data_IF_044222742253
#
_entry.id   IF_044222742253
#
_cell.length_a   1.000
_cell.length_b   1.000
_cell.length_c   1.000
_cell.angle_alpha   90.00
_cell.angle_beta   90.00
_cell.angle_gamma   90.00
#
_symmetry.space_group_name_H-M   'P 1'
#
loop_
_entity.id
_entity.type
_entity.pdbx_description
1 polymer ?
#
# COMPACT_ATOMS: atom_id res chain seq x y z
N UNK A 1 -0.08 23.85 -15.62
CA UNK A 1 -1.31 22.75 -15.39
C UNK A 1 -0.07 21.74 -14.91
N UNK A 2 0.01 21.61 -13.63
CA UNK A 2 0.67 20.13 -13.13
C UNK A 2 0.09 18.65 -13.79
N UNK A 3 0.88 17.72 -14.49
CA UNK A 3 0.68 16.99 -15.39
C UNK A 3 -0.27 15.91 -14.38
N UNK A 4 -1.22 15.65 -15.32
CA UNK A 4 -2.11 14.12 -15.08
C UNK A 4 -0.84 13.05 -15.37
N UNK A 5 -0.67 12.29 -14.40
CA UNK A 5 -0.66 11.08 -14.89
C UNK A 5 -1.70 10.24 -15.13
N UNK A 6 -1.70 9.99 -16.34
CA UNK A 6 -2.39 9.04 -17.09
C UNK A 6 -2.19 7.76 -16.40
N UNK A 7 -3.08 6.46 -16.62
CA UNK A 7 -2.93 5.32 -16.25
C UNK A 7 -1.52 5.04 -16.61
N UNK A 8 -0.65 4.21 -15.39
CA UNK A 8 0.52 3.69 -15.42
C UNK A 8 1.12 3.22 -17.62
N UNK A 9 2.65 3.47 -17.59
CA UNK A 9 2.83 3.61 -19.05
C UNK A 9 2.90 2.01 -19.32
N UNK A 10 1.86 1.47 -20.55
CA UNK A 10 1.26 -0.12 -20.51
C UNK A 10 0.23 -0.13 -20.93
N UNK A 11 -0.35 0.41 -20.80
CA UNK A 11 -2.48 0.40 -21.45
C UNK A 11 -2.53 1.63 -22.16
N UNK A 12 -2.36 1.64 -22.79
CA UNK A 12 -2.92 2.63 -24.00
C UNK A 12 -2.41 2.09 -25.46
N UNK A 13 -3.85 2.44 -25.77
CA UNK A 13 -3.86 1.95 -27.33
C UNK A 13 -2.67 2.65 -28.08
N UNK A 14 -1.06 2.26 -28.58
CA UNK A 14 -1.11 2.82 -29.84
C UNK A 14 -0.57 1.94 -30.62
N UNK A 15 -1.14 2.66 -31.98
CA UNK A 15 -0.73 1.64 -32.78
C UNK A 15 0.22 0.59 -33.48
N UNK A 16 0.01 -0.37 -33.89
CA UNK A 16 1.64 -0.82 -34.06
C UNK A 16 2.56 -0.44 -34.83
N UNK A 17 3.70 -1.14 -33.67
CA UNK A 17 5.10 -1.27 -33.88
C UNK A 17 5.73 -1.62 -32.22
N UNK A 18 5.55 -2.38 -31.35
CA UNK A 18 5.46 -2.86 -30.23
C UNK A 18 6.78 -3.14 -30.29
N UNK A 19 7.59 -2.65 -29.26
CA UNK A 19 8.54 -3.26 -28.56
C UNK A 19 7.92 -4.31 -27.32
N UNK A 20 8.00 -5.67 -27.57
CA UNK A 20 7.21 -6.83 -26.50
C UNK A 20 8.25 -6.45 -25.14
N UNK A 21 7.34 -5.09 -23.96
CA UNK A 21 8.36 -5.03 -23.05
C UNK A 21 8.18 -6.88 -22.19
N UNK A 22 8.76 -7.40 -22.23
CA UNK A 22 8.54 -8.08 -20.90
C UNK A 22 8.34 -8.11 -19.97
N UNK A 23 6.85 -7.59 -19.37
CA UNK A 23 7.09 -7.19 -17.81
C UNK A 23 7.54 -8.39 -16.98
N UNK A 24 8.04 -8.49 -15.84
CA UNK A 24 8.40 -9.75 -14.44
C UNK A 24 7.66 -9.16 -13.24
N UNK A 25 6.33 -9.88 -12.72
CA UNK A 25 6.19 -9.51 -11.58
C UNK A 25 6.94 -10.53 -10.53
N UNK A 26 7.86 -9.35 -9.66
CA UNK A 26 8.10 -9.71 -8.65
C UNK A 26 7.12 -10.47 -7.18
N UNK A 27 6.89 -11.24 -6.82
CA UNK A 27 5.81 -11.40 -5.83
C UNK A 27 6.96 -11.96 -4.16
N UNK A 28 6.64 -10.84 -3.78
CA UNK A 28 7.66 -11.74 -2.36
C UNK A 28 7.28 -11.20 -1.12
N UNK A 29 7.22 -11.84 -0.48
CA UNK A 29 6.98 -11.47 1.61
C UNK A 29 8.39 -11.34 2.09
N UNK A 30 8.57 -10.84 3.06
CA UNK A 30 8.92 -10.76 4.70
C UNK A 30 8.77 -11.12 5.56
N UNK A 31 9.45 -12.15 6.57
CA UNK A 31 9.32 -12.28 7.87
C UNK A 31 10.53 -11.22 8.58
N UNK A 32 9.87 -10.76 9.51
CA UNK A 32 11.01 -10.13 10.77
C UNK A 32 11.10 -10.35 12.33
N UNK A 33 11.69 -10.18 12.63
CA UNK A 33 11.45 -9.71 14.31
C UNK A 33 11.19 -8.56 14.75
N UNK A 34 10.94 -8.54 15.93
CA UNK A 34 10.29 -7.58 16.72
C UNK A 34 11.03 -7.41 17.56
N UNK A 35 11.51 -6.09 18.87
CA UNK A 35 12.05 -6.42 19.90
C UNK A 35 11.61 -7.47 21.39
N UNK A 36 12.35 -8.44 21.58
CA UNK A 36 11.85 -9.52 22.33
C UNK A 36 11.84 -8.67 23.72
N UNK A 37 12.49 -7.79 24.35
CA UNK A 37 11.86 -6.90 25.45
C UNK A 37 11.15 -6.28 26.01
N UNK A 38 9.97 -6.34 24.41
CA UNK A 38 8.68 -5.31 24.07
C UNK A 38 8.84 -4.20 23.60
N UNK A 39 8.22 -2.95 23.70
CA UNK A 39 8.11 -1.71 22.85
C UNK A 39 8.99 -0.78 23.89
N UNK A 40 8.68 -1.04 25.07
CA UNK A 40 10.16 0.24 25.21
C UNK A 40 11.48 -0.03 25.72
N UNK A 41 12.07 -0.99 24.81
CA UNK A 41 13.41 -1.29 24.53
C UNK A 41 13.35 -1.46 22.56
N UNK A 42 12.24 -1.20 22.15
CA UNK A 42 12.06 -0.95 21.01
C UNK A 42 12.99 0.44 20.43
N UNK A 43 13.50 -0.25 18.99
CA UNK A 43 13.98 0.93 18.12
C UNK A 43 13.40 1.35 17.39
N UNK A 44 13.14 2.95 17.48
CA UNK A 44 11.99 3.44 16.80
C UNK A 44 12.32 3.61 15.15
N UNK A 45 13.72 3.56 14.79
CA UNK A 45 14.17 3.83 13.36
C UNK A 45 13.71 2.20 13.05
N UNK A 46 13.54 1.00 13.49
CA UNK A 46 13.66 -0.02 13.11
C UNK A 46 12.42 -1.03 14.03
N UNK A 47 11.66 -1.02 14.15
CA UNK A 47 10.53 -1.92 15.03
C UNK A 47 10.19 -3.17 14.75
N UNK A 48 10.60 -3.13 13.24
CA UNK A 48 10.77 -4.93 12.77
C UNK A 48 12.00 -5.13 11.96
N UNK A 49 12.72 -6.32 12.43
CA UNK A 49 14.20 -6.35 11.65
C UNK A 49 14.11 -7.67 10.32
N UNK A 50 14.25 -7.46 9.60
CA UNK A 50 14.18 -8.60 8.49
C UNK A 50 14.89 -9.77 8.96
N UNK A 51 14.49 -10.94 8.91
CA UNK A 51 15.30 -12.04 9.01
C UNK A 51 15.25 -13.18 7.83
N UNK A 52 14.09 -12.97 6.77
CA UNK A 52 13.80 -13.54 5.72
C UNK A 52 13.03 -13.05 4.64
N UNK A 53 13.76 -13.29 3.51
CA UNK A 53 13.22 -12.65 2.29
C UNK A 53 12.88 -13.84 1.54
N UNK A 54 11.67 -14.19 1.20
CA UNK A 54 11.34 -15.14 -0.28
C UNK A 54 10.38 -14.26 -1.59
N UNK A 55 10.85 -14.56 -2.26
CA UNK A 55 10.23 -14.16 -3.70
C UNK A 55 10.22 -14.99 -4.40
N UNK A 56 9.10 -15.04 -5.37
CA UNK A 56 8.61 -15.81 -7.21
C UNK A 56 8.76 -14.47 -8.14
N UNK A 57 9.39 -15.16 -9.04
CA UNK A 57 9.45 -14.19 -10.19
C UNK A 57 8.76 -14.83 -11.48
N UNK A 58 7.62 -14.42 -11.74
CA UNK A 58 6.60 -14.35 -12.75
C UNK A 58 6.69 -13.57 -14.06
N UNK A 59 6.38 -14.78 -15.16
CA UNK A 59 6.24 -13.60 -16.70
C UNK A 59 5.05 -13.08 -16.87
N UNK A 60 5.42 -12.29 -18.25
CA UNK A 60 4.13 -11.38 -18.22
C UNK A 60 2.67 -12.78 -18.74
N UNK A 61 2.07 -13.56 -18.59
CA UNK A 61 1.37 -14.63 -18.11
C UNK A 61 1.08 -14.73 -16.81
N UNK A 62 1.98 -14.55 -16.09
CA UNK A 62 2.21 -14.70 -14.46
C UNK A 62 2.47 -16.21 -13.83
N UNK A 63 3.19 -16.74 -15.13
CA UNK A 63 3.41 -17.66 -14.85
C UNK A 63 4.89 -18.27 -14.15
N UNK A 64 4.94 -19.00 -13.19
CA UNK A 64 6.31 -18.80 -12.24
C UNK A 64 7.54 -19.29 -13.19
N UNK A 65 8.48 -18.75 -13.39
CA UNK A 65 9.95 -19.05 -14.05
C UNK A 65 10.92 -19.08 -12.94
N UNK A 66 11.08 -18.46 -11.89
CA UNK A 66 11.89 -18.54 -10.71
C UNK A 66 11.72 -18.16 -9.44
N UNK A 67 12.66 -18.55 -8.93
CA UNK A 67 12.47 -18.28 -6.95
C UNK A 67 13.95 -17.30 -6.28
N UNK A 68 13.40 -17.08 -5.37
CA UNK A 68 14.59 -16.65 -4.39
C UNK A 68 14.38 -16.69 -2.97
N UNK A 69 15.37 -17.42 -2.24
CA UNK A 69 14.98 -17.34 -0.71
C UNK A 69 16.28 -17.20 0.13
N UNK A 70 15.94 -16.08 0.96
CA UNK A 70 17.25 -15.82 1.61
C UNK A 70 17.27 -15.70 3.39
N UNK A 71 18.05 -16.28 4.14
CA UNK A 71 18.05 -15.83 5.85
C UNK A 71 19.12 -14.86 5.65
N UNK A 72 18.55 -14.29 6.47
CA UNK A 72 19.37 -13.04 6.89
C UNK A 72 19.79 -12.81 8.37
N UNK A 73 21.05 -12.53 8.99
CA UNK A 73 21.40 -12.80 10.63
C UNK A 73 21.09 -11.52 11.17
N UNK A 74 19.83 -11.46 12.10
CA UNK A 74 19.81 -10.18 12.73
C UNK A 74 20.96 -9.64 14.17
N UNK A 75 21.11 -8.27 13.13
CA UNK A 75 22.30 -7.38 14.08
C UNK A 75 21.79 -7.09 14.88
N UNK A 76 20.29 -6.64 15.17
CA UNK A 76 19.82 -5.47 16.50
C UNK A 76 18.71 -6.50 17.44
N UNK A 77 17.70 -7.31 16.63
CA UNK A 77 17.41 -8.32 17.86
C UNK A 77 17.61 -9.84 17.47
N UNK A 78 18.84 -9.85 18.20
CA UNK A 78 19.82 -11.32 18.51
C UNK A 78 18.60 -12.29 19.03
N UNK A 79 17.63 -12.23 19.75
CA UNK A 79 16.64 -13.04 20.03
C UNK A 79 15.38 -13.37 18.93
N UNK A 80 15.15 -14.14 19.00
CA UNK A 80 13.51 -13.95 18.39
C UNK A 80 12.42 -13.64 19.29
N UNK A 81 11.66 -12.85 19.16
CA UNK A 81 10.25 -12.39 19.77
C UNK A 81 9.53 -13.36 20.12
N UNK A 82 8.82 -13.51 20.76
CA UNK A 82 7.83 -14.92 21.19
C UNK A 82 6.65 -15.08 19.62
N UNK A 83 6.35 -14.14 19.10
CA UNK A 83 5.29 -13.93 18.24
C UNK A 83 6.12 -14.59 16.68
N UNK A 84 7.05 -13.66 16.04
CA UNK A 84 7.97 -14.98 15.49
C UNK A 84 8.42 -16.06 15.87
N UNK A 85 8.68 -16.80 17.01
CA UNK A 85 8.66 -18.40 17.51
C UNK A 85 7.55 -18.91 17.21
N UNK A 86 6.80 -18.10 17.58
CA UNK A 86 5.44 -18.75 17.35
C UNK A 86 4.80 -19.17 15.80
N UNK A 87 4.81 -18.01 15.24
CA UNK A 87 4.76 -18.36 13.74
C UNK A 87 5.52 -18.51 12.74
N UNK A 88 6.85 -18.55 12.69
CA UNK A 88 7.87 -19.08 11.30
C UNK A 88 8.71 -20.96 12.54
N UNK A 89 8.59 -21.21 11.40
CA UNK A 89 9.76 -22.57 11.87
C UNK A 89 11.13 -22.08 12.21
N UNK A 90 11.48 -20.90 12.54
CA UNK A 90 12.67 -20.25 12.20
C UNK A 90 13.15 -20.48 13.44
N UNK A 91 14.65 -20.69 13.62
CA UNK A 91 15.36 -20.64 14.94
C UNK A 91 16.67 -19.88 15.13
N UNK A 92 17.20 -19.28 16.11
CA UNK A 92 18.30 -18.51 16.18
C UNK A 92 19.67 -19.01 15.33
N UNK A 93 19.60 -20.77 15.50
CA UNK A 93 21.00 -21.33 15.39
C UNK A 93 20.81 -21.39 13.57
N UNK A 94 19.94 -21.21 12.63
CA UNK A 94 18.99 -20.84 11.90
C UNK A 94 19.61 -19.79 11.03
N UNK A 95 19.86 -18.67 11.90
CA UNK A 95 19.96 -17.45 11.35
C UNK A 95 21.11 -16.72 11.35
N UNK A 96 22.20 -17.79 12.52
CA UNK A 96 23.76 -17.65 13.00
C UNK A 96 24.11 -17.53 12.12
N UNK A 97 23.74 -18.18 10.58
CA UNK A 97 24.20 -19.26 9.30
C UNK A 97 23.74 -18.06 8.23
N UNK A 98 22.77 -17.15 8.80
CA UNK A 98 22.10 -16.03 7.59
C UNK A 98 23.15 -14.72 7.02
N UNK A 99 22.80 -14.40 6.08
CA UNK A 99 23.24 -13.50 5.13
C UNK A 99 23.20 -11.98 5.78
N UNK A 100 24.38 -11.45 5.54
CA UNK A 100 24.34 -9.94 6.21
C UNK A 100 23.26 -9.34 4.92
N UNK A 101 22.49 -8.28 5.89
CA UNK A 101 21.42 -7.74 5.25
C UNK A 101 21.57 -6.80 3.80
N UNK A 102 22.55 -6.31 4.17
CA UNK A 102 23.10 -5.49 2.81
C UNK A 102 23.29 -6.46 1.65
N UNK A 103 23.87 -7.46 2.15
CA UNK A 103 24.35 -8.33 1.01
C UNK A 103 23.11 -9.00 0.43
N UNK A 104 22.46 -9.73 1.25
CA UNK A 104 20.89 -10.00 0.96
C UNK A 104 20.30 -9.22 0.16
N UNK A 105 19.84 -8.10 0.03
CA UNK A 105 19.21 -7.05 -0.58
C UNK A 105 19.62 -6.82 -2.06
N UNK A 106 20.59 -6.59 -1.67
CA UNK A 106 21.42 -6.25 -2.94
C UNK A 106 21.21 -7.57 -4.07
N UNK A 107 21.73 -8.59 -3.43
CA UNK A 107 21.28 -9.57 -4.49
C UNK A 107 19.77 -10.12 -4.63
N UNK A 108 19.04 -9.61 -3.69
CA UNK A 108 17.19 -9.74 -4.32
C UNK A 108 17.51 -8.85 -5.34
N UNK A 109 17.74 -7.93 -4.67
CA UNK A 109 17.35 -6.07 -5.88
C UNK A 109 17.81 -6.74 -7.33
N UNK A 110 19.46 -7.28 -7.31
CA UNK A 110 20.24 -7.44 -8.70
C UNK A 110 19.43 -9.04 -9.00
N UNK A 111 18.65 -10.07 -8.52
CA UNK A 111 17.92 -10.84 -9.21
C UNK A 111 15.96 -10.44 -9.62
N UNK A 112 15.77 -9.13 -9.00
CA UNK A 112 14.33 -8.45 -9.62
C UNK A 112 14.97 -8.39 -10.85
N UNK A 113 15.55 -7.05 -11.25
CA UNK A 113 16.39 -6.48 -12.71
C UNK A 113 16.57 -7.49 -13.89
N UNK A 114 17.70 -8.99 -13.42
CA UNK A 114 18.17 -9.32 -14.31
C UNK A 114 17.32 -9.66 -15.43
N UNK A 115 16.34 -9.63 -15.55
CA UNK A 115 15.21 -9.73 -16.83
C UNK A 115 14.74 -9.16 -17.83
N UNK A 116 15.06 -7.82 -17.04
CA UNK A 116 14.60 -6.31 -17.43
C UNK A 116 13.36 -5.60 -16.49
N UNK A 117 12.57 -4.96 -17.60
CA UNK A 117 11.55 -4.45 -16.27
C UNK A 117 10.52 -5.22 -15.59
N UNK A 118 10.45 -4.72 -14.00
CA UNK A 118 9.49 -6.00 -12.95
C UNK A 118 8.67 -5.15 -12.32
N UNK A 119 7.97 -5.42 -11.55
CA UNK A 119 6.76 -5.05 -10.69
C UNK A 119 6.80 -5.27 -9.59
N UNK A 120 7.24 -5.08 -8.55
CA UNK A 120 6.89 -5.44 -7.52
C UNK A 120 5.55 -6.06 -6.75
N UNK A 121 5.05 -6.94 -6.16
CA UNK A 121 3.46 -7.61 -5.52
C UNK A 121 4.22 -8.11 -4.54
N UNK A 122 2.69 -7.63 -3.20
CA UNK A 122 2.95 -7.88 -2.24
C UNK A 122 1.24 -8.54 -1.54
N UNK A 123 1.43 -9.39 -0.66
CA UNK A 123 0.19 -9.55 0.18
C UNK A 123 0.17 -8.20 1.21
N UNK A 124 -0.56 -7.42 0.53
CA UNK A 124 -1.34 -6.11 1.52
C UNK A 124 0.28 -5.17 1.49
N UNK A 125 0.33 -4.10 2.36
CA UNK A 125 1.53 -3.14 2.17
C UNK A 125 2.19 -2.90 3.29
N UNK A 126 2.85 -3.83 3.60
CA UNK A 126 3.78 -4.03 4.53
C UNK A 126 5.24 -4.23 4.27
N UNK A 127 5.49 -5.18 3.71
CA UNK A 127 6.65 -6.09 3.03
C UNK A 127 7.72 -4.56 2.58
N UNK A 128 6.97 -3.88 1.60
CA UNK A 128 7.46 -2.78 1.07
C UNK A 128 8.21 -1.42 1.64
N UNK A 129 6.81 -1.37 2.78
CA UNK A 129 7.95 -0.11 4.01
C UNK A 129 8.70 -0.91 4.61
N UNK A 130 8.58 -1.78 5.37
CA UNK A 130 9.53 -3.04 5.86
C UNK A 130 11.01 -2.91 5.27
N UNK A 131 11.08 -3.68 4.18
CA UNK A 131 12.18 -3.37 3.11
C UNK A 131 12.89 -2.16 3.25
N UNK A 132 12.24 -1.13 2.93
CA UNK A 132 12.76 0.35 2.46
C UNK A 132 13.25 0.75 4.21
N UNK A 133 12.37 0.55 5.06
CA UNK A 133 13.15 1.09 5.98
C UNK A 133 14.33 0.83 6.90
N UNK A 134 14.21 -0.98 6.71
CA UNK A 134 15.50 -1.70 6.99
C UNK A 134 16.89 -1.77 6.25
N UNK A 135 16.20 -1.07 4.81
CA UNK A 135 17.74 -0.82 3.78
C UNK A 135 17.64 1.08 4.30
N UNK A 136 17.05 2.12 4.95
CA UNK A 136 17.28 2.96 5.73
C UNK A 136 18.00 3.24 6.76
N UNK A 137 17.85 2.24 8.05
CA UNK A 137 18.34 2.38 9.10
C UNK A 137 19.57 1.53 8.78
N UNK A 138 20.08 0.52 7.79
CA UNK A 138 21.09 -0.14 7.75
C UNK A 138 21.80 0.94 6.81
N UNK A 139 21.80 1.99 6.54
CA UNK A 139 22.67 2.82 5.47
C UNK A 139 22.47 2.57 4.56
N UNK A 140 22.00 1.63 3.53
CA UNK A 140 21.90 1.40 2.29
C UNK A 140 20.78 1.92 1.43
N UNK A 141 22.04 2.41 0.17
CA UNK A 141 20.64 2.95 -0.63
C UNK A 141 19.77 2.46 -1.02
N UNK A 142 19.18 3.12 -1.64
CA UNK A 142 17.35 2.77 -1.42
C UNK A 142 17.19 3.04 -3.17
N UNK A 143 17.26 1.94 -4.30
CA UNK A 143 17.29 1.87 -6.04
C UNK A 143 15.91 2.09 -6.43
N UNK A 144 14.75 1.61 -5.24
CA UNK A 144 13.82 1.98 -6.25
C UNK A 144 13.43 2.96 -6.41
N UNK A 145 12.60 2.90 -7.82
CA UNK A 145 11.97 4.01 -8.44
C UNK A 145 11.06 5.08 -7.60
N UNK A 146 10.89 6.07 -8.11
CA UNK A 146 10.30 7.16 -7.24
C UNK A 146 9.41 7.80 -8.70
N UNK A 147 8.46 8.14 -8.38
CA UNK A 147 7.12 7.04 -7.36
C UNK A 147 6.73 5.31 -7.79
N UNK A 148 7.29 4.91 -7.00
CA UNK A 148 7.27 3.22 -6.74
C UNK A 148 5.81 2.93 -6.90
N UNK A 149 5.25 2.26 -7.87
CA UNK A 149 4.14 1.56 -8.07
C UNK A 149 4.17 0.09 -7.70
N UNK A 150 3.45 -0.84 -7.35
CA UNK A 150 3.32 -1.62 -6.93
C UNK A 150 2.02 -2.80 -6.74
N UNK A 151 1.97 -4.08 -7.29
CA UNK A 151 0.64 -4.65 -6.71
C UNK A 151 0.07 -5.15 -5.56
N UNK A 152 -0.66 -4.74 -4.63
CA UNK A 152 -1.21 -5.14 -3.54
C UNK A 152 -2.19 -6.25 -3.80
N UNK A 153 -1.74 -7.62 -3.64
CA UNK A 153 -2.49 -8.81 -4.63
C UNK A 153 -3.62 -8.67 -3.57
N UNK A 154 -3.77 -8.41 -2.33
CA UNK A 154 -4.73 -8.57 -1.23
C UNK A 154 -5.61 -8.06 -2.01
N UNK A 155 -5.51 -6.27 -2.12
CA UNK A 155 -6.46 -5.70 -3.03
C UNK A 155 -6.96 -5.88 -3.96
N UNK A 156 -6.16 -6.68 -4.99
CA UNK A 156 -6.78 -7.05 -6.30
C UNK A 156 -7.85 -8.38 -5.86
N UNK A 157 -7.05 -9.12 -5.09
CA UNK A 157 -8.28 -10.29 -4.76
C UNK A 157 -9.69 -9.74 -4.64
N UNK A 158 -9.63 -8.72 -3.54
CA UNK A 158 -10.47 -8.19 -3.11
C UNK A 158 -11.65 -7.48 -4.00
N UNK A 159 -11.32 -6.83 -5.12
CA UNK A 159 -11.87 -6.27 -5.86
C UNK A 159 -12.21 -7.22 -7.02
N UNK A 160 -11.39 -8.45 -7.32
CA UNK A 160 -11.83 -9.10 -8.57
C UNK A 160 -12.78 -10.21 -7.93
N UNK A 161 -12.24 -10.92 -6.47
CA UNK A 161 -12.90 -11.96 -5.93
C UNK A 161 -14.12 -11.69 -5.00
N UNK A 162 -14.50 -10.40 -4.19
CA UNK A 162 -15.16 -9.77 -2.99
C UNK A 162 -15.78 -8.18 -3.61
N UNK A 163 -15.77 -7.80 -2.48
CA UNK A 163 -16.60 -6.07 -2.62
C UNK A 163 -15.59 -4.61 -2.53
N UNK A 164 -14.47 -5.36 -2.74
CA UNK A 164 -13.43 -4.34 -2.94
C UNK A 164 -12.97 -3.46 -1.99
N UNK A 165 -13.40 -4.20 -0.54
CA UNK A 165 -13.20 -3.30 0.66
C UNK A 165 -11.73 -4.30 1.79
N UNK A 166 -13.07 -5.37 1.77
CA UNK A 166 -12.72 -6.77 2.94
C UNK A 166 -10.92 -6.71 2.08
N UNK A 167 -10.31 -7.26 3.77
CA UNK A 167 -8.88 -7.54 3.58
C UNK A 167 -8.73 -8.93 4.07
N UNK A 168 -8.69 -10.11 3.18
CA UNK A 168 -8.50 -11.36 3.67
C UNK A 168 -6.97 -11.91 4.05
N UNK A 169 -7.07 -12.48 5.36
CA UNK A 169 -5.62 -13.42 5.27
C UNK A 169 -5.30 -13.98 4.24
N UNK A 170 -3.63 -14.04 3.69
CA UNK A 170 -3.35 -14.89 2.40
C UNK A 170 -3.99 -16.38 2.39
N UNK A 171 -4.31 -17.17 3.66
CA UNK A 171 -4.63 -18.24 4.12
C UNK A 171 -6.14 -18.24 3.77
N UNK A 172 -6.87 -17.65 4.23
CA UNK A 172 -8.55 -17.07 3.97
C UNK A 172 -8.85 -17.17 2.17
N UNK A 173 -7.74 -16.59 1.79
CA UNK A 173 -7.56 -15.91 -0.11
C UNK A 173 -7.43 -17.62 -0.54
N UNK A 174 -6.54 -18.26 -0.46
CA UNK A 174 -5.93 -20.05 -0.65
C UNK A 174 -7.85 -21.11 -0.28
N UNK A 175 -8.23 -20.70 0.87
CA UNK A 175 -9.33 -21.72 0.94
C UNK A 175 -10.00 -21.02 -0.11
N UNK A 176 -10.56 -19.74 -0.19
CA UNK A 176 -11.73 -19.55 -1.34
C UNK A 176 -11.52 -19.98 -2.45
N UNK A 177 -10.41 -19.80 -3.00
CA UNK A 177 -9.76 -20.29 -4.24
C UNK A 177 -9.65 -21.93 -4.66
N UNK A 178 -9.75 -22.30 -3.42
CA UNK A 178 -9.48 -24.06 -3.78
C UNK A 178 -8.04 -24.45 -3.85
N UNK A 179 -6.76 -23.60 -3.81
CA UNK A 179 -5.67 -23.72 -3.78
C UNK A 179 -4.87 -24.60 -3.08
N UNK A 180 -4.42 -26.01 -3.72
CA UNK A 180 -4.16 -26.76 -2.50
C UNK A 180 -3.09 -26.53 -1.34
N UNK A 181 -2.78 -26.55 -0.27
CA UNK A 181 -2.13 -26.23 0.99
C UNK A 181 -0.90 -27.55 0.66
N UNK A 182 0.09 -27.40 0.04
CA UNK A 182 0.90 -28.84 -0.16
C UNK A 182 2.04 -28.35 0.77
N UNK A 183 2.79 -26.75 0.81
CA UNK A 183 3.39 -26.08 1.85
C UNK A 183 2.75 -25.45 3.24
N UNK A 184 3.81 -25.11 3.99
CA UNK A 184 3.48 -24.57 5.37
C UNK A 184 3.36 -23.45 5.23
N UNK A 185 2.68 -22.03 5.37
CA UNK A 185 2.54 -20.72 5.74
C UNK A 185 3.54 -20.30 7.20
N UNK A 186 4.01 -18.83 6.77
CA UNK A 186 4.42 -18.47 7.43
C UNK A 186 6.17 -18.76 7.40
N UNK A 187 6.78 -19.03 6.72
CA UNK A 187 7.55 -18.53 5.85
C UNK A 187 8.01 -17.59 4.60
N UNK A 188 8.62 -16.67 4.37
CA UNK A 188 8.86 -15.80 2.86
C UNK A 188 8.24 -16.38 1.87
N UNK A 189 9.10 -17.60 1.52
CA UNK A 189 9.21 -18.49 0.35
C UNK A 189 8.05 -19.01 0.14
N UNK A 190 6.88 -19.79 1.08
CA UNK A 190 5.88 -20.17 1.53
C UNK A 190 4.81 -19.37 0.49
N UNK A 191 4.74 -18.13 1.60
CA UNK A 191 3.75 -17.34 1.34
C UNK A 191 4.16 -16.29 0.11
N UNK A 192 4.80 -16.13 -0.48
CA UNK A 192 5.35 -15.46 -1.63
C UNK A 192 4.64 -16.38 -2.81
N UNK A 193 5.11 -17.81 -2.76
CA UNK A 193 4.37 -18.96 -3.56
C UNK A 193 3.01 -18.71 -3.63
N UNK A 194 2.29 -19.04 -2.29
CA UNK A 194 0.84 -18.81 -2.16
C UNK A 194 0.23 -17.62 -2.80
N UNK A 195 0.92 -16.23 -2.20
CA UNK A 195 0.46 -15.12 -3.13
C UNK A 195 0.85 -15.15 -4.26
N UNK A 196 1.56 -15.53 -5.29
CA UNK A 196 2.10 -15.98 -6.35
C UNK A 196 0.51 -16.54 -7.19
N UNK A 197 0.43 -17.53 -6.57
CA UNK A 197 -0.86 -18.32 -6.82
C UNK A 197 -2.53 -18.02 -7.05
N UNK A 198 -2.33 -17.32 -5.94
CA UNK A 198 -3.34 -16.37 -5.59
C UNK A 198 -3.37 -15.30 -7.12
N UNK A 199 -2.46 -14.75 -7.50
CA UNK A 199 -2.58 -13.84 -8.48
C UNK A 199 -2.92 -14.07 -9.75
N UNK A 200 -2.15 -15.58 -10.08
CA UNK A 200 -2.48 -16.84 -11.15
C UNK A 200 -4.11 -16.81 -11.61
N UNK A 201 -5.09 -16.44 -10.28
CA UNK A 201 -6.35 -16.92 -10.11
C UNK A 201 -7.29 -15.47 -10.48
N UNK A 202 -6.82 -14.20 -10.40
CA UNK A 202 -6.83 -13.14 -10.55
C UNK A 202 -7.65 -12.89 -12.17
N UNK A 203 -8.38 -12.28 -12.25
CA UNK A 203 -8.81 -11.91 -13.92
C UNK A 203 -7.73 -10.46 -13.54
N UNK A 204 -7.03 -10.37 -13.63
CA UNK A 204 -5.57 -9.63 -14.42
C UNK A 204 -6.13 -8.76 -15.54
N UNK A 205 -6.94 -8.59 -16.41
CA UNK A 205 -7.67 -7.96 -17.34
C UNK A 205 -8.51 -7.04 -16.44
N UNK A 206 -9.08 -7.75 -16.19
CA UNK A 206 -10.20 -6.66 -15.13
C UNK A 206 -10.03 -5.55 -14.11
N UNK A 207 -9.17 -6.35 -13.26
CA UNK A 207 -8.12 -5.37 -12.36
C UNK A 207 -6.72 -5.03 -11.96
N UNK A 208 -5.81 -5.40 -13.24
CA UNK A 208 -4.70 -5.04 -13.19
C UNK A 208 -4.26 -3.48 -13.11
N UNK A 209 -5.37 -2.39 -13.85
CA UNK A 209 -5.51 -1.02 -13.73
C UNK A 209 -5.49 -0.40 -12.41
N UNK A 210 -5.70 -1.25 -11.37
CA UNK A 210 -6.11 -0.94 -9.80
C UNK A 210 -4.88 -1.19 -9.00
N UNK A 211 -3.67 -0.47 -9.85
CA UNK A 211 -1.77 -0.76 -9.00
C UNK A 211 -2.23 -0.04 -8.11
N UNK A 212 -1.37 -0.08 -7.09
CA UNK A 212 -0.47 0.50 -5.57
C UNK A 212 0.26 1.49 -5.76
N UNK A 213 0.10 2.69 -4.75
CA UNK A 213 1.03 3.56 -4.95
C UNK A 213 2.04 3.33 -3.34
N UNK A 214 3.19 2.78 -3.59
CA UNK A 214 4.38 3.05 -2.20
C UNK A 214 4.08 4.65 -1.83
N UNK A 215 3.94 4.91 -0.14
CA UNK A 215 4.08 5.94 0.31
C UNK A 215 5.02 6.16 1.51
N UNK A 216 5.95 5.19 1.41
CA UNK A 216 7.64 5.13 2.66
C UNK A 216 7.64 6.56 1.99
N UNK A 217 8.27 6.47 0.68
CA UNK A 217 9.02 8.21 0.07
C UNK A 217 7.60 9.17 0.00
N UNK A 218 7.33 9.76 0.46
CA UNK A 218 6.42 11.09 0.06
C UNK A 218 6.74 11.86 -0.75
N UNK A 219 6.31 12.47 -1.65
CA UNK A 219 6.14 13.54 -2.47
C UNK A 219 7.12 14.95 -2.23
N UNK A 220 7.92 15.05 -2.26
CA UNK A 220 9.65 16.31 -1.66
C UNK A 220 8.83 17.81 -1.80
N UNK A 221 7.86 17.76 -2.98
CA UNK A 221 7.43 19.31 -3.49
C UNK A 221 6.21 19.13 -4.22
N UNK A 222 5.92 19.98 -4.30
CA UNK A 222 4.11 20.44 -4.78
C UNK A 222 4.32 19.96 -6.37
N UNK A 223 5.25 19.56 -7.32
CA UNK A 223 5.44 19.19 -8.60
C UNK A 223 5.45 18.21 -8.26
N UNK A 224 5.70 17.49 -6.71
CA UNK A 224 6.08 15.83 -7.33
C UNK A 224 4.20 15.34 -6.67
N UNK A 225 3.64 16.16 -6.31
CA UNK A 225 2.48 15.42 -5.70
C UNK A 225 1.64 14.33 -6.24
N UNK A 226 1.32 13.42 -6.10
CA UNK A 226 0.83 11.85 -7.15
C UNK A 226 -1.00 12.58 -7.52
N UNK A 227 -1.21 12.33 -8.53
CA UNK A 227 -2.34 11.99 -8.70
C UNK A 227 -2.99 11.22 -9.93
N UNK A 228 -3.55 10.02 -9.10
CA UNK A 228 -3.60 9.05 -10.04
C UNK A 228 -5.11 8.90 -10.43
N UNK A 229 -5.99 9.02 -11.54
CA UNK A 229 -7.18 8.96 -12.31
C UNK A 229 -7.53 7.28 -12.32
N UNK A 230 -8.12 6.27 -11.82
CA UNK A 230 -8.38 5.23 -11.61
C UNK A 230 -9.51 4.66 -12.91
N UNK A 231 -10.31 5.33 -13.26
CA UNK A 231 -11.57 5.66 -13.65
C UNK A 231 -12.46 5.50 -13.32
N UNK A 232 -12.39 4.58 -12.09
CA UNK A 232 -13.72 4.37 -10.97
C UNK A 232 -13.49 5.46 -10.00
N UNK A 233 -12.73 6.15 -9.31
CA UNK A 233 -12.05 6.66 -8.54
C UNK A 233 -10.85 7.48 -9.40
N UNK A 234 -10.08 8.69 -7.86
CA UNK A 234 -8.86 10.08 -8.10
C UNK A 234 -8.42 9.21 -6.87
N UNK A 235 -7.14 9.18 -6.75
CA UNK A 235 -6.09 8.90 -5.80
C UNK A 235 -5.17 9.98 -5.84
N UNK A 236 -5.27 10.77 -4.70
CA UNK A 236 -4.17 11.92 -4.40
C UNK A 236 -3.56 11.89 -3.61
N UNK A 237 -1.55 12.12 -3.74
CA UNK A 237 -1.10 11.76 -2.43
C UNK A 237 -0.18 13.36 -2.67
N UNK A 238 -0.23 13.94 -0.89
CA UNK A 238 0.04 15.39 -0.98
C UNK A 238 2.09 15.28 -0.46
N UNK A 239 2.38 16.55 -0.84
CA UNK A 239 3.90 16.60 -0.12
C UNK A 239 3.78 16.35 0.91
N UNK A 240 4.61 16.15 1.95
CA UNK A 240 5.04 16.12 3.68
C UNK A 240 4.56 17.94 4.38
N UNK A 241 3.92 17.99 5.25
CA UNK A 241 4.16 19.25 5.56
C UNK A 241 4.57 19.29 6.95
N UNK A 242 5.49 20.79 7.38
CA UNK A 242 5.27 20.43 9.24
C UNK A 242 4.65 19.90 10.13
N UNK A 243 3.24 20.95 9.79
CA UNK A 243 2.11 20.82 10.60
C UNK A 243 0.97 20.14 10.19
N UNK A 244 0.20 19.24 11.11
CA UNK A 244 -1.01 18.64 10.59
C UNK A 244 -2.29 20.19 10.10
N UNK A 245 -2.13 21.17 10.96
CA UNK A 245 -3.23 22.23 10.53
C UNK A 245 -2.65 23.13 9.17
N UNK A 246 -1.63 22.78 8.47
CA UNK A 246 -1.35 22.93 7.10
C UNK A 246 -1.57 22.32 6.16
N UNK A 247 -1.31 20.87 6.27
CA UNK A 247 -2.15 19.82 5.91
C UNK A 247 -3.41 19.95 5.22
N UNK A 248 -4.57 19.83 6.54
CA UNK A 248 -5.75 19.91 6.87
C UNK A 248 -6.45 21.32 5.94
N UNK A 249 -5.61 22.21 5.92
CA UNK A 249 -5.98 23.59 5.06
C UNK A 249 -5.89 24.07 3.86
N UNK A 250 -5.09 22.53 3.41
CA UNK A 250 -4.81 22.95 2.05
C UNK A 250 -5.71 22.81 1.12
N UNK A 251 -5.69 24.01 0.37
CA UNK A 251 -6.63 23.97 -0.75
C UNK A 251 -6.90 23.26 -2.28
N UNK A 252 -5.59 22.20 -2.33
CA UNK A 252 -5.39 21.33 -3.24
C UNK A 252 -6.21 20.12 -3.02
N UNK A 253 -5.41 19.59 -1.80
CA UNK A 253 -6.36 18.63 -0.67
C UNK A 253 -7.81 18.70 -0.70
N UNK A 254 -8.03 19.64 -0.36
CA UNK A 254 -9.90 20.28 -0.17
C UNK A 254 -10.69 20.56 -1.50
N UNK A 255 -9.52 20.29 -2.92
CA UNK A 255 -10.24 20.43 -3.99
C UNK A 255 -11.60 19.41 -3.62
N UNK A 256 -12.51 19.86 -4.41
CA UNK A 256 -13.63 18.94 -4.74
C UNK A 256 -13.85 18.50 -6.65
N UNK A 257 -13.05 18.83 -7.39
CA UNK A 257 -13.02 18.81 -8.61
C UNK A 257 -13.78 17.27 -9.04
N UNK A 258 -14.38 17.37 -9.64
CA UNK A 258 -14.87 15.83 -10.97
C UNK A 258 -13.65 15.28 -11.64
N UNK A 259 -13.64 13.86 -11.15
CA UNK A 259 -12.10 13.46 -11.90
C UNK A 259 -12.26 12.92 -12.87
N UNK A 260 -13.35 13.09 -13.67
CA UNK A 260 -14.02 12.24 -14.97
C UNK A 260 -14.03 14.20 -15.94
N UNK A 261 -14.29 14.89 -15.42
CA UNK A 261 -14.89 16.28 -16.20
C UNK A 261 -14.10 17.49 -16.07
N UNK A 262 -13.24 16.86 -14.74
CA UNK A 262 -12.43 18.39 -14.35
C UNK A 262 -13.23 19.76 -13.68
N UNK A 263 -14.53 19.39 -14.05
CA UNK A 263 -15.23 20.70 -13.42
C UNK A 263 -15.46 20.73 -12.03
N UNK A 264 -15.41 21.96 -11.43
CA UNK A 264 -16.02 22.32 -9.71
C UNK A 264 -16.94 21.56 -9.63
N UNK A 265 -17.10 20.83 -8.20
CA UNK A 265 -18.57 19.72 -8.06
C UNK A 265 -18.78 20.74 -6.69
N UNK A 266 -20.16 21.00 -6.37
CA UNK A 266 -20.91 21.38 -5.51
C UNK A 266 -20.80 20.82 -4.07
N UNK A 267 -20.42 21.77 -3.26
CA UNK A 267 -19.90 21.02 -1.78
C UNK A 267 -21.34 21.31 -1.34
N UNK A 268 -22.18 19.73 -0.61
CA UNK A 268 -22.92 19.50 -0.52
C UNK A 268 -22.99 19.42 0.97
N UNK A 269 -21.78 18.74 1.61
CA UNK A 269 -21.11 18.68 2.94
C UNK A 269 -19.65 19.20 2.65
N UNK A 270 -18.87 20.30 3.51
CA UNK A 270 -17.80 21.00 3.30
C UNK A 270 -16.91 19.10 3.93
N UNK A 271 -15.97 19.35 4.09
CA UNK A 271 -14.84 18.61 4.83
C UNK A 271 -14.91 18.46 6.04
N UNK A 272 -15.04 17.69 6.71
CA UNK A 272 -15.34 17.67 7.94
C UNK A 272 -14.32 16.53 8.94
N UNK A 273 -14.25 16.12 9.98
CA UNK A 273 -13.13 15.34 10.45
C UNK A 273 -13.86 14.30 11.08
N UNK A 274 -13.54 13.27 11.39
CA UNK A 274 -14.47 11.93 11.55
C UNK A 274 -13.79 11.49 13.08
N UNK A 275 -11.90 12.02 12.99
CA UNK A 275 -11.13 11.36 14.18
C UNK A 275 -10.17 12.58 13.66
N UNK A 276 -8.96 12.44 14.54
CA UNK A 276 -7.71 12.95 14.31
C UNK A 276 -6.98 12.98 12.99
N UNK A 277 -7.12 11.34 12.35
CA UNK A 277 -6.71 10.76 10.87
C UNK A 277 -7.32 11.06 9.80
N UNK A 278 -8.80 10.95 10.22
CA UNK A 278 -9.86 10.45 8.55
C UNK A 278 -10.55 12.08 8.63
N UNK A 279 -11.05 12.20 7.34
CA UNK A 279 -12.19 13.05 6.84
C UNK A 279 -12.64 12.92 5.54
N UNK A 280 -14.22 13.70 5.80
CA UNK A 280 -14.76 13.27 4.71
C UNK A 280 -15.19 14.23 4.38
N UNK A 281 -16.35 14.40 2.70
CA UNK A 281 -16.63 15.40 2.24
C UNK A 281 -18.02 14.73 1.20
N UNK A 282 -18.94 15.64 1.07
CA UNK A 282 -19.48 14.97 0.01
C UNK A 282 -19.64 16.50 -1.28
N UNK A 283 -19.84 15.90 -2.09
CA UNK A 283 -20.15 17.02 -3.78
C UNK A 283 -21.11 17.00 -4.12
N UNK A 284 -21.40 17.28 -5.31
CA UNK A 284 -21.97 16.69 -6.34
C UNK A 284 -21.70 17.90 -8.01
N UNK A 285 -21.50 17.13 -8.81
CA UNK A 285 -20.84 17.80 -9.87
C UNK A 285 -22.24 17.49 -11.12
N UNK A 286 -22.46 18.29 -11.75
CA UNK A 286 -23.28 18.73 -12.59
C UNK A 286 -24.17 17.29 -13.36
N UNK A 287 -22.54 16.77 -14.13
CA UNK A 287 -22.58 15.53 -14.86
C UNK A 287 -22.63 14.22 -14.36
N UNK A 288 -21.67 13.98 -13.54
CA UNK A 288 -22.06 12.47 -12.86
C UNK A 288 -22.43 12.57 -11.97
N UNK A 289 -23.15 13.27 -11.07
CA UNK A 289 -23.96 13.63 -9.66
C UNK A 289 -22.81 13.27 -8.07
N UNK A 290 -23.47 12.46 -7.51
CA UNK A 290 -22.31 12.97 -5.79
C UNK A 290 -20.74 12.35 -5.86
N UNK A 291 -20.31 13.15 -5.44
CA UNK A 291 -18.75 12.70 -5.49
C UNK A 291 -18.81 12.73 -3.98
N UNK A 292 -18.47 11.31 -3.50
CA UNK A 292 -17.48 11.18 -2.26
C UNK A 292 -16.42 11.67 -2.21
N UNK A 293 -15.55 12.29 -1.11
CA UNK A 293 -14.39 12.48 -0.89
C UNK A 293 -14.46 11.59 0.39
N UNK A 294 -13.11 11.34 0.78
CA UNK A 294 -12.21 11.21 2.34
C UNK A 294 -10.79 11.34 2.03
N UNK A 295 -10.64 11.79 2.54
CA UNK A 295 -8.60 11.47 2.82
C UNK A 295 -8.35 11.69 4.63
N UNK A 296 -7.07 10.38 4.40
CA UNK A 296 -6.18 10.16 6.09
C UNK A 296 -5.40 10.62 5.73
N UNK A 297 -4.74 11.70 6.83
CA UNK A 297 -3.82 12.08 7.55
C UNK A 297 -2.38 10.81 8.02
N UNK A 298 -1.28 10.86 7.66
CA UNK A 298 -0.64 10.03 8.16
C UNK A 298 0.31 10.70 8.37
N UNK A 299 1.43 10.53 9.26
CA UNK A 299 2.94 10.66 9.62
C UNK A 299 4.35 10.22 8.55
N UNK A 300 5.26 10.77 8.26
CA UNK A 300 6.09 9.70 8.16
C UNK A 300 7.06 9.36 8.68
N UNK A 301 8.10 8.73 8.75
CA UNK A 301 9.33 8.28 9.69
C UNK A 301 10.37 9.55 9.88
N UNK A 302 10.10 10.56 9.47
CA UNK A 302 10.76 12.10 9.62
C UNK A 302 9.59 13.11 10.00
N UNK A 303 8.71 12.49 10.81
CA UNK A 303 7.44 13.91 11.60
C UNK A 303 6.84 14.41 10.53
N UNK A 304 6.59 14.19 8.85
CA UNK A 304 6.03 15.27 8.34
C UNK A 304 4.46 14.83 8.42
N UNK A 305 3.78 15.42 8.09
CA UNK A 305 2.37 15.18 7.54
C UNK A 305 2.05 15.52 6.16
N UNK A 306 1.35 14.40 6.19
CA UNK A 306 1.03 13.61 4.54
C UNK A 306 -0.77 13.44 4.22
N UNK A 307 -1.38 13.47 3.16
CA UNK A 307 -2.32 12.63 2.88
C UNK A 307 -2.62 12.25 1.74
N UNK A 308 -3.32 10.97 1.73
CA UNK A 308 -3.72 9.93 1.05
C UNK A 308 -5.10 10.31 0.70
N UNK A 309 -5.82 11.27 -0.28
CA UNK A 309 -7.33 11.22 -0.32
C UNK A 309 -7.88 10.35 -1.49
N UNK A 310 -8.97 10.05 -1.81
CA UNK A 310 -10.02 9.50 -2.69
C UNK A 310 -10.98 9.99 -2.93
N UNK A 311 -11.08 10.68 -4.55
CA UNK A 311 -12.65 10.73 -4.40
C UNK A 311 -13.27 10.03 -5.51
N UNK A 312 -14.37 9.56 -5.39
CA UNK A 312 -15.18 8.26 -6.11
C UNK A 312 -16.93 9.35 -6.03
N UNK A 313 -17.16 8.71 -7.87
CA UNK A 313 -18.92 8.80 -7.67
C UNK A 313 -19.48 7.93 -6.94
N UNK A 314 -20.41 8.02 -6.57
CA UNK A 314 -21.22 7.67 -5.49
C UNK A 314 -22.24 7.83 -6.04
N UNK A 315 -23.85 6.51 -5.67
CA UNK A 315 -25.07 7.10 -5.55
C UNK A 315 -25.77 7.25 -4.20
N UNK A 316 -26.80 7.92 -4.02
CA UNK A 316 -27.92 8.02 -3.13
C UNK A 316 -27.32 7.26 -1.79
N UNK A 317 -27.32 6.09 -1.59
CA UNK A 317 -26.80 5.51 -0.68
C UNK A 317 -25.41 5.57 0.09
N UNK A 318 -24.30 5.68 -1.15
CA UNK A 318 -22.84 6.54 -0.41
C UNK A 318 -23.33 8.00 -0.02
N UNK A 319 -24.05 8.52 -0.37
CA UNK A 319 -24.59 10.16 0.01
C UNK A 319 -24.82 10.32 1.38
N UNK A 320 -25.89 9.29 1.60
CA UNK A 320 -26.72 9.13 2.55
C UNK A 320 -25.74 8.49 3.96
N UNK A 321 -24.84 7.61 3.21
CA UNK A 321 -23.62 7.13 4.35
C UNK A 321 -22.73 8.31 4.84
N UNK A 322 -22.34 9.54 3.82
CA UNK A 322 -21.44 10.37 4.83
C UNK A 322 -22.20 11.42 5.14
N UNK A 323 -23.58 11.44 5.11
CA UNK A 323 -24.77 12.60 6.10
C UNK A 323 -24.98 12.27 7.52
N UNK A 324 -24.96 10.13 7.40
CA UNK A 324 -24.58 10.12 8.57
C UNK A 324 -23.60 9.97 9.42
N UNK A 325 -22.31 9.73 8.34
CA UNK A 325 -21.62 10.16 9.48
C UNK A 325 -21.08 11.44 10.18
N UNK A 326 -21.46 12.47 9.41
CA UNK A 326 -21.78 14.07 9.72
C UNK A 326 -22.62 14.05 10.78
N UNK A 327 -24.17 13.63 11.05
CA UNK A 327 -24.56 13.28 11.93
C UNK A 327 -24.00 13.12 13.27
N UNK A 328 -23.38 11.74 13.39
CA UNK A 328 -22.59 10.95 14.46
C UNK A 328 -21.35 12.40 15.08
N UNK A 329 -20.99 12.90 14.08
CA UNK A 329 -19.95 13.88 14.69
C UNK A 329 -20.88 14.67 15.02
N UNK A 330 -21.87 15.38 14.86
CA UNK A 330 -22.32 16.85 15.26
C UNK A 330 -22.87 16.29 16.78
N UNK A 331 -23.22 15.38 16.77
CA UNK A 331 -24.23 14.74 17.93
C UNK A 331 -22.88 14.13 19.08
N UNK A 332 -21.84 13.39 18.99
CA UNK A 332 -20.49 13.61 19.60
C UNK A 332 -20.12 15.27 20.09
N UNK A 333 -19.81 15.96 19.58
CA UNK A 333 -19.32 17.32 19.78
C UNK A 333 -20.18 18.04 20.68
N UNK A 334 -21.57 17.72 20.38
CA UNK A 334 -22.48 18.46 21.07
C UNK A 334 -22.51 17.44 22.74
N UNK A 335 -22.31 16.30 22.50
CA UNK A 335 -22.66 15.22 23.94
C UNK A 335 -21.32 15.80 24.64
N UNK A 336 -19.68 15.98 24.18
CA UNK A 336 -19.16 16.59 24.73
C UNK A 336 -18.90 18.10 25.39
N UNK A 337 -19.84 18.76 24.67
CA UNK A 337 -20.25 20.74 25.28
C UNK A 337 -20.83 20.07 26.37
N UNK A 338 -21.85 19.53 26.07
CA UNK A 338 -23.09 19.42 27.74
C UNK A 338 -22.20 18.96 28.66
N UNK A 339 -21.50 17.67 28.60
CA UNK A 339 -20.40 17.17 29.60
C UNK A 339 -19.41 18.19 30.19
N UNK A 340 -18.80 18.87 29.13
CA UNK A 340 -18.16 20.07 29.48
C UNK A 340 -18.59 21.57 30.55
N UNK A 341 -19.88 21.37 30.34
CA UNK A 341 -20.84 22.38 31.34
C UNK A 341 -21.43 21.59 32.60
N UNK A 342 -21.67 20.66 33.52
CA UNK A 342 -21.98 19.91 34.12
C UNK A 342 -20.17 19.52 34.96
#
# INVERSE_FOLDING_TARGET
>A
MPGMLRAAPGYGCRGSEDWIVNMRYIVFDLEWNQCPSGKSDEVEELPFEIFEIGAVKLDDDRQRIDSFSCYIKPKVYKELHYIAKGLTHVTEELLEDGRDFGAAVKDFLDWCSADGEYRMCTWGTSDLVELQRNMKYFGIENPLEYPLFYYDIQKLFSIDKEDGKSRRSLETAVDMLGIEKNIDFHSAISDAEYTAKVFECIDFGRVGGYFSIDTYRIPAGVKDELRVNYGTYEKYITKGYDTKEELVNNTRLLSTRCYLCGQTARKKIRWFSMNSKMHYCLAECKEHGYIKGRFRVREDDNGKYYASRVLKLTGEAGAEEVRQRQLEVRKRRRDKRHKKKL
#
